data_IF_673773704635
#
_entry.id   IF_673773704635
#
_cell.length_a   1.000
_cell.length_b   1.000
_cell.length_c   1.000
_cell.angle_alpha   90.00
_cell.angle_beta   90.00
_cell.angle_gamma   90.00
#
_symmetry.space_group_name_H-M   'P 1'
#
loop_
_entity.id
_entity.type
_entity.pdbx_description
1 polymer ?
#
# COMPACT_ATOMS: atom_id res chain seq x y z
N UNK A 1 -19.21 3.96 6.45
CA UNK A 1 -17.87 3.17 6.71
C UNK A 1 -16.77 4.31 6.94
N UNK A 2 -15.14 2.88 7.76
CA UNK A 2 -14.62 3.33 8.51
C UNK A 2 -13.45 2.56 8.01
N UNK A 3 -12.42 2.64 7.24
CA UNK A 3 -11.33 1.39 6.92
C UNK A 3 -10.23 1.65 6.97
N UNK A 4 -9.35 0.79 7.19
CA UNK A 4 -8.04 0.90 7.17
C UNK A 4 -6.95 -0.30 6.22
N UNK A 5 -5.87 0.71 5.90
CA UNK A 5 -5.06 0.29 4.71
C UNK A 5 -3.68 0.43 5.33
N UNK A 6 -3.15 -1.00 5.79
CA UNK A 6 -1.64 -1.18 5.82
C UNK A 6 -0.72 -1.38 4.71
N UNK A 7 0.39 -1.03 4.80
CA UNK A 7 1.15 -1.26 3.48
C UNK A 7 2.46 -0.79 4.17
N UNK A 8 3.46 -1.66 3.08
CA UNK A 8 4.55 -1.72 3.51
C UNK A 8 5.14 -0.35 4.04
N UNK A 9 5.67 0.21 2.86
CA UNK A 9 6.61 1.93 2.80
C UNK A 9 5.56 3.24 3.02
N UNK A 10 6.66 4.07 2.53
CA UNK A 10 5.98 5.71 2.70
C UNK A 10 5.39 5.74 0.92
N UNK A 11 6.24 5.04 0.03
CA UNK A 11 5.82 5.00 -1.06
C UNK A 11 4.68 4.60 -1.05
N UNK A 12 4.43 3.78 -1.05
CA UNK A 12 2.75 2.83 -1.00
C UNK A 12 1.60 3.69 -0.32
N UNK A 13 1.99 4.34 0.93
CA UNK A 13 1.08 5.16 1.61
C UNK A 13 0.73 6.46 0.73
N UNK A 14 2.01 7.22 0.00
CA UNK A 14 1.29 8.67 -1.15
C UNK A 14 0.78 7.92 -1.85
N UNK A 15 1.07 6.66 -2.63
CA UNK A 15 0.24 6.21 -3.90
C UNK A 15 -1.17 5.70 -3.58
N UNK A 16 -0.99 5.36 -2.83
CA UNK A 16 -2.65 5.15 -1.87
C UNK A 16 -3.69 6.45 -1.78
N UNK A 17 -2.78 6.94 -1.03
CA UNK A 17 -3.50 8.69 -0.79
C UNK A 17 -3.85 9.47 -2.27
N UNK A 18 -2.47 9.26 -2.88
CA UNK A 18 -2.78 9.92 -4.29
C UNK A 18 -3.95 9.11 -5.87
N UNK A 19 -4.52 7.72 -4.77
CA UNK A 19 -5.06 6.95 -6.19
C UNK A 19 -6.62 7.97 -5.32
N UNK A 20 -6.95 7.40 -3.82
CA UNK A 20 -7.90 7.78 -3.62
C UNK A 20 -8.64 9.50 -3.48
N UNK A 21 -7.26 10.34 -3.36
CA UNK A 21 -7.26 11.83 -3.75
C UNK A 21 -7.86 11.86 -4.76
N UNK A 22 -6.97 11.85 -6.04
CA UNK A 22 -7.24 12.00 -7.29
C UNK A 22 -8.07 11.13 -8.52
N UNK A 23 -8.29 9.68 -8.08
CA UNK A 23 -9.28 9.07 -8.97
C UNK A 23 -10.52 9.10 -8.31
N UNK A 24 -10.87 8.80 -6.72
CA UNK A 24 -12.19 8.29 -5.94
C UNK A 24 -12.60 9.90 -4.98
N UNK A 25 -11.81 10.71 -5.43
CA UNK A 25 -12.34 12.52 -4.76
C UNK A 25 -12.28 12.43 -3.38
N UNK A 26 -11.65 11.55 -2.63
CA UNK A 26 -11.33 11.59 -1.23
C UNK A 26 -10.47 12.74 -0.73
N UNK A 27 -10.89 13.33 0.06
CA UNK A 27 -10.37 14.54 0.73
C UNK A 27 -8.92 14.17 2.05
N UNK A 28 -7.92 14.49 2.28
CA UNK A 28 -6.98 14.50 2.87
C UNK A 28 -7.63 15.59 4.43
N UNK A 29 -7.40 14.46 5.28
CA UNK A 29 -8.12 15.20 6.23
C UNK A 29 -6.76 15.63 7.57
N UNK A 30 -6.00 15.01 7.40
CA UNK A 30 -4.60 15.04 8.66
C UNK A 30 -3.70 13.60 8.63
N UNK A 31 -2.57 14.16 9.07
CA UNK A 31 -1.59 13.46 9.56
C UNK A 31 -0.78 12.99 11.07
N UNK A 32 -0.71 11.97 11.00
CA UNK A 32 -0.45 11.64 12.56
C UNK A 32 0.96 10.65 12.43
N UNK A 33 1.92 11.45 12.81
CA UNK A 33 3.15 10.94 13.17
C UNK A 33 2.80 9.94 14.33
N UNK A 34 3.24 8.94 14.23
CA UNK A 34 3.48 8.26 15.60
C UNK A 34 5.17 8.60 16.20
N UNK A 35 4.85 9.03 17.35
CA UNK A 35 6.32 9.63 18.11
C UNK A 35 6.93 8.58 19.05
N UNK A 36 6.22 7.37 19.23
CA UNK A 36 6.44 5.99 19.92
C UNK A 36 7.53 5.30 19.73
N UNK A 37 7.22 5.25 17.94
CA UNK A 37 8.01 4.48 16.84
C UNK A 37 8.07 5.43 15.77
N UNK A 38 9.35 5.72 15.18
CA UNK A 38 9.87 6.44 13.65
C UNK A 38 9.11 5.48 12.98
N UNK A 39 8.30 4.10 12.84
CA UNK A 39 8.37 3.49 11.80
C UNK A 39 6.64 3.90 11.16
N UNK A 40 5.98 4.39 11.69
CA UNK A 40 4.27 3.89 11.40
C UNK A 40 3.92 5.12 11.33
N UNK A 41 3.66 5.87 10.11
CA UNK A 41 2.93 6.87 9.07
C UNK A 41 1.74 6.69 8.87
N UNK A 42 0.52 7.59 9.54
CA UNK A 42 -0.68 7.46 9.47
C UNK A 42 -1.05 8.39 8.60
N UNK A 43 -1.46 8.43 7.55
CA UNK A 43 -2.90 9.52 6.71
C UNK A 43 -4.51 9.05 7.10
N UNK A 44 -5.01 10.19 7.15
CA UNK A 44 -6.65 10.42 7.00
C UNK A 44 -7.11 10.74 6.32
N UNK A 45 -7.86 10.02 5.74
CA UNK A 45 -9.21 10.49 4.51
C UNK A 45 -9.78 10.48 4.27
N UNK A 46 -11.32 11.67 4.36
CA UNK A 46 -12.35 11.44 4.37
C UNK A 46 -13.34 11.75 2.96
N UNK A 47 -14.79 10.77 3.13
CA UNK A 47 -15.45 11.56 2.04
C UNK A 47 -16.96 10.95 2.27
N UNK A 48 -18.32 12.18 2.35
CA UNK A 48 -19.28 12.17 2.72
C UNK A 48 -19.34 11.15 3.83
N UNK A 49 -19.16 11.73 4.89
CA UNK A 49 -19.03 11.16 6.14
C UNK A 49 -18.50 9.56 6.71
N UNK A 50 -17.38 9.26 5.34
CA UNK A 50 -16.45 7.83 5.47
C UNK A 50 -15.13 8.71 6.02
N UNK A 51 -14.65 7.11 6.42
CA UNK A 51 -13.06 8.03 6.46
C UNK A 51 -12.10 6.22 6.64
N UNK A 52 -10.62 7.04 5.32
CA UNK A 52 -9.92 5.71 5.63
C UNK A 52 -8.99 5.83 6.43
N UNK A 53 -8.13 5.77 7.34
CA UNK A 53 -6.84 5.40 7.45
C UNK A 53 -5.69 4.53 6.67
N UNK A 54 -4.50 5.41 6.39
CA UNK A 54 -3.47 4.62 6.01
C UNK A 54 -2.55 4.42 6.39
N UNK A 55 -1.60 3.70 6.76
CA UNK A 55 -1.50 3.12 8.11
C UNK A 55 0.41 2.46 6.91
N UNK A 56 1.65 3.21 7.04
CA UNK A 56 2.51 2.47 6.70
C UNK A 56 3.67 2.16 7.85
N UNK A 57 3.63 0.63 7.76
CA UNK A 57 4.55 0.24 8.50
C UNK A 57 5.88 -0.32 8.81
N UNK A 58 6.81 0.59 7.91
CA UNK A 58 7.98 0.42 7.84
C UNK A 58 8.25 -0.97 7.64
N UNK A 59 8.14 -2.07 6.24
CA UNK A 59 8.22 -2.88 6.11
C UNK A 59 7.46 -4.11 5.98
N UNK A 60 7.16 -5.38 5.41
CA UNK A 60 6.34 -6.56 5.39
C UNK A 60 6.12 -7.08 6.85
N UNK A 61 7.52 -7.46 7.04
CA UNK A 61 7.68 -8.05 8.44
C UNK A 61 6.95 -7.24 9.68
N UNK A 62 6.10 -5.98 9.74
CA UNK A 62 5.89 -5.06 10.96
C UNK A 62 4.19 -4.86 10.19
N UNK A 63 3.58 -5.66 9.54
CA UNK A 63 2.31 -5.68 8.97
C UNK A 63 1.53 -6.48 10.21
N UNK A 64 1.64 -7.83 10.31
CA UNK A 64 1.18 -8.44 11.93
C UNK A 64 1.19 -8.16 12.83
N UNK A 65 2.38 -7.38 13.20
CA UNK A 65 2.45 -6.55 14.27
C UNK A 65 1.38 -5.29 14.67
N UNK A 66 1.69 -4.46 13.83
CA UNK A 66 0.48 -3.83 13.17
C UNK A 66 -0.91 -3.72 13.20
N UNK A 67 -1.09 -5.35 12.83
CA UNK A 67 -2.35 -5.60 12.88
C UNK A 67 -2.68 -6.46 14.24
N UNK A 68 -2.05 -7.03 15.15
CA UNK A 68 -2.44 -7.32 16.00
C UNK A 68 -3.17 -6.09 16.78
N UNK A 69 -2.05 -5.08 17.10
CA UNK A 69 -2.19 -4.04 17.97
C UNK A 69 -3.30 -3.26 17.32
N UNK A 70 -3.73 -3.45 16.40
CA UNK A 70 -5.15 -3.03 15.26
C UNK A 70 -6.81 -3.62 16.34
N UNK A 71 -6.16 -5.08 16.18
CA UNK A 71 -6.76 -6.10 16.90
C UNK A 71 -7.14 -5.50 18.39
N UNK A 72 -6.10 -5.55 19.25
CA UNK A 72 -6.14 -5.07 20.09
C UNK A 72 -6.84 -3.88 20.54
N UNK A 73 -6.94 -2.53 19.61
CA UNK A 73 -7.85 -1.27 19.61
C UNK A 73 -9.34 -1.63 18.89
N UNK A 74 -9.43 -2.33 18.55
CA UNK A 74 -10.61 -2.90 17.79
C UNK A 74 -11.49 -3.63 19.38
N UNK A 75 -10.96 -4.21 20.21
CA UNK A 75 -10.97 -5.05 21.10
C UNK A 75 -11.45 -3.82 22.22
N UNK A 76 -11.08 -3.35 22.66
CA UNK A 76 -11.01 -2.10 23.57
C UNK A 76 -11.44 -1.08 23.57
N UNK A 77 -12.17 -0.93 22.01
CA UNK A 77 -13.27 0.40 21.40
C UNK A 77 -14.38 0.33 22.61
N UNK A 78 -15.04 1.30 22.94
CA UNK A 78 -16.15 1.23 23.51
C UNK A 78 -17.32 2.01 22.51
N UNK A 79 -17.06 2.55 21.54
CA UNK A 79 -18.30 3.24 20.69
C UNK A 79 -17.99 2.43 19.42
N UNK A 80 -19.01 2.53 19.11
CA UNK A 80 -19.29 1.93 17.66
C UNK A 80 -18.13 3.00 16.54
N UNK A 81 -18.43 4.14 16.67
CA UNK A 81 -17.51 5.03 16.12
C UNK A 81 -16.50 4.98 15.93
N UNK A 82 -15.57 4.11 16.97
CA UNK A 82 -14.21 3.86 16.90
C UNK A 82 -13.94 2.90 16.47
N UNK A 83 -14.83 1.73 15.77
CA UNK A 83 -14.67 0.65 14.97
C UNK A 83 -14.83 0.77 13.72
N UNK A 84 -13.94 -0.07 13.08
CA UNK A 84 -13.85 -0.39 11.59
C UNK A 84 -14.61 -1.14 10.61
N UNK A 85 -14.85 -1.32 9.76
CA UNK A 85 -15.68 -2.19 9.06
C UNK A 85 -15.13 -2.83 7.55
N UNK A 86 -13.59 -2.23 7.50
CA UNK A 86 -12.99 -3.00 6.38
C UNK A 86 -11.37 -2.56 6.30
N UNK A 87 -10.93 -3.40 6.21
CA UNK A 87 -9.27 -3.54 5.93
C UNK A 87 -8.87 -3.94 5.17
N UNK A 88 -7.90 -3.59 4.47
CA UNK A 88 -7.11 -3.98 3.28
C UNK A 88 -5.56 -3.95 3.68
N UNK A 89 -5.12 -4.81 3.40
CA UNK A 89 -3.71 -4.68 3.46
C UNK A 89 -2.79 -5.07 2.31
N UNK A 90 -1.69 -4.00 1.67
CA UNK A 90 -1.13 -3.97 0.74
C UNK A 90 0.39 -4.87 0.94
N UNK A 91 0.95 -5.49 0.13
CA UNK A 91 2.03 -5.89 -0.04
C UNK A 91 2.78 -5.59 -1.61
N UNK A 92 4.32 -5.86 -1.16
CA UNK A 92 4.83 -6.15 -2.20
C UNK A 92 4.96 -7.40 -3.14
N UNK A 93 5.20 -7.49 -4.23
CA UNK A 93 5.40 -8.80 -4.43
C UNK A 93 6.68 -9.55 -5.05
N UNK A 94 7.50 -9.13 -4.00
CA UNK A 94 9.08 -9.94 -3.90
C UNK A 94 9.24 -10.99 -4.82
N UNK A 95 8.56 -12.20 -3.94
CA UNK A 95 8.66 -13.64 -4.69
C UNK A 95 7.31 -13.83 -5.56
N UNK A 96 7.43 -15.27 -5.52
CA UNK A 96 6.32 -16.04 -5.80
C UNK A 96 5.38 -16.71 -5.37
N UNK A 97 6.10 -16.95 -4.01
CA UNK A 97 5.36 -17.47 -3.04
C UNK A 97 5.02 -16.06 -1.65
N UNK A 98 5.09 -14.66 -2.09
CA UNK A 98 5.13 -13.62 -0.97
C UNK A 98 4.01 -13.65 -0.20
N UNK A 99 2.69 -13.71 -1.16
CA UNK A 99 1.18 -13.75 -0.94
C UNK A 99 1.19 -15.11 0.48
N UNK A 100 1.61 -16.20 0.15
CA UNK A 100 1.37 -17.22 0.82
C UNK A 100 2.23 -17.39 2.20
N UNK A 101 3.42 -16.47 1.92
CA UNK A 101 4.59 -16.46 3.12
C UNK A 101 3.90 -15.79 3.94
N UNK A 102 3.20 -14.38 3.63
CA UNK A 102 2.53 -13.79 4.39
C UNK A 102 1.56 -13.96 5.26
N UNK A 103 0.58 -14.50 4.33
CA UNK A 103 -0.34 -15.38 5.05
C UNK A 103 -0.31 -16.18 6.12
N UNK A 104 1.13 -16.93 5.81
CA UNK A 104 1.07 -17.95 7.12
C UNK A 104 1.64 -16.91 8.35
N UNK A 105 2.27 -16.15 8.09
CA UNK A 105 2.41 -15.03 9.50
C UNK A 105 1.67 -14.40 9.92
N UNK A 106 1.14 -13.97 9.02
CA UNK A 106 -0.46 -13.20 9.58
C UNK A 106 -1.13 -13.89 10.15
N UNK A 107 -1.48 -15.53 9.95
CA UNK A 107 -2.22 -16.44 10.63
C UNK A 107 -1.74 -16.75 11.97
N UNK A 108 -0.46 -17.02 11.85
CA UNK A 108 -0.09 -17.27 13.40
C UNK A 108 0.09 -16.27 14.22
N UNK A 109 0.04 -14.94 13.49
CA UNK A 109 0.48 -13.66 15.03
C UNK A 109 -1.37 -13.13 15.21
N UNK A 110 -2.24 -13.90 14.29
CA UNK A 110 -3.28 -13.21 14.75
C UNK A 110 -4.33 -14.35 15.04
N UNK A 111 -4.13 -15.78 15.16
CA UNK A 111 -4.22 -17.04 15.47
C UNK A 111 -5.62 -17.10 15.06
N UNK A 112 -5.26 -16.72 13.68
CA UNK A 112 -6.47 -16.87 12.44
C UNK A 112 -6.36 -18.03 11.69
N UNK A 113 -7.10 -18.36 10.61
CA UNK A 113 -6.92 -19.30 9.69
C UNK A 113 -7.31 -19.07 8.13
N UNK A 114 -6.38 -18.23 7.59
CA UNK A 114 -7.02 -17.35 6.45
C UNK A 114 -6.36 -18.03 5.08
N UNK A 115 -7.08 -18.85 4.30
CA UNK A 115 -6.78 -18.89 3.04
C UNK A 115 -5.33 -18.59 2.03
N UNK A 116 -4.52 -18.77 1.62
CA UNK A 116 -3.90 -17.99 0.48
C UNK A 116 -4.63 -17.63 -0.54
N UNK A 117 -5.87 -18.12 -0.87
CA UNK A 117 -6.54 -18.73 -2.33
C UNK A 117 -7.93 -17.49 -1.68
N UNK A 118 -7.98 -17.23 -0.46
CA UNK A 118 -9.04 -16.39 -0.23
C UNK A 118 -8.10 -14.94 0.14
N UNK A 119 -8.42 -14.18 -1.27
CA UNK A 119 -8.01 -12.84 -1.06
C UNK A 119 -8.88 -11.71 -0.29
N UNK A 120 -10.61 -12.10 -0.49
CA UNK A 120 -11.32 -11.64 0.70
C UNK A 120 -11.77 -12.36 1.54
N UNK A 121 -11.93 -11.99 2.22
CA UNK A 121 -12.14 -13.52 3.87
C UNK A 121 -13.02 -12.01 5.01
N UNK A 122 -14.24 -12.32 5.18
CA UNK A 122 -15.14 -12.15 5.92
C UNK A 122 -14.36 -12.36 7.59
N UNK A 123 -14.44 -11.60 8.44
CA UNK A 123 -13.96 -11.88 9.80
C UNK A 123 -14.70 -11.43 10.92
N UNK A 124 -15.00 -12.40 11.46
CA UNK A 124 -15.75 -11.90 12.56
C UNK A 124 -15.00 -12.11 14.18
N UNK A 125 -14.51 -10.71 14.51
CA UNK A 125 -13.72 -10.48 15.62
C UNK A 125 -14.34 -10.50 16.53
N UNK A 126 -14.62 -11.47 17.59
CA UNK A 126 -15.38 -11.59 18.77
C UNK A 126 -14.76 -10.53 19.89
N UNK A 127 -15.54 -9.70 20.74
CA UNK A 127 -14.51 -8.98 21.35
C UNK A 127 -16.15 -9.12 23.00
N UNK A 128 -15.06 -10.20 23.91
CA UNK A 128 -15.74 -9.94 25.28
C UNK A 128 -15.66 -9.24 25.80
N UNK A 129 -15.36 -8.09 26.17
CA UNK A 129 -15.63 -6.59 26.63
C UNK A 129 -16.56 -5.82 26.20
N UNK A 130 -16.89 -5.83 24.96
CA UNK A 130 -17.58 -5.06 24.36
C UNK A 130 -19.45 -5.20 24.67
N UNK A 131 -19.93 -4.13 24.32
CA UNK A 131 -21.19 -3.87 23.75
C UNK A 131 -21.69 -4.66 22.64
N UNK A 132 -20.50 -4.56 21.61
CA UNK A 132 -20.88 -5.03 20.57
C UNK A 132 -19.65 -6.58 20.29
N UNK A 133 -20.60 -7.54 20.76
CA UNK A 133 -19.67 -8.78 20.74
C UNK A 133 -19.21 -9.51 19.22
N UNK A 134 -19.67 -8.59 18.15
CA UNK A 134 -19.27 -9.36 16.70
C UNK A 134 -19.26 -8.24 15.92
N UNK A 135 -17.92 -7.73 15.65
CA UNK A 135 -17.69 -6.85 14.66
C UNK A 135 -17.51 -7.78 13.27
N UNK A 136 -17.87 -7.53 12.27
CA UNK A 136 -17.87 -8.14 10.63
C UNK A 136 -16.60 -7.41 10.11
N UNK A 137 -15.84 -7.48 9.93
CA UNK A 137 -14.99 -6.96 8.78
C UNK A 137 -14.63 -7.46 7.33
N UNK A 138 -15.12 -6.38 6.58
CA UNK A 138 -14.75 -7.09 5.82
C UNK A 138 -12.79 -6.70 5.35
N UNK A 139 -11.91 -7.98 5.35
CA UNK A 139 -10.66 -7.83 4.93
C UNK A 139 -10.43 -8.69 3.23
N UNK A 140 -8.92 -7.64 3.35
CA UNK A 140 -8.36 -7.80 1.78
C UNK A 140 -7.40 -7.66 2.09
N UNK A 141 -6.27 -8.71 1.10
CA UNK A 141 -5.08 -8.43 0.88
C UNK A 141 -4.50 -8.19 -0.59
N UNK A 142 -4.35 -7.58 -1.25
CA UNK A 142 -3.39 -6.78 -1.98
C UNK A 142 -1.76 -7.26 -2.46
N UNK A 143 -1.63 -8.16 -3.46
CA UNK A 143 -0.39 -7.85 -3.81
C UNK A 143 0.17 -7.17 -4.64
N UNK A 144 1.15 -6.30 -5.03
CA UNK A 144 1.27 -5.68 -6.48
C UNK A 144 2.77 -5.86 -6.31
N UNK A 145 3.12 -5.92 -8.20
CA UNK A 145 2.00 -5.81 -9.19
C UNK A 145 1.71 -7.51 -8.84
N UNK A 146 0.37 -7.35 -9.45
CA UNK A 146 -0.63 -8.99 -9.30
C UNK A 146 -0.13 -9.91 -10.04
N UNK A 147 0.58 -9.79 -11.41
CA UNK A 147 0.66 -10.69 -12.29
C UNK A 147 2.02 -11.33 -12.04
N UNK A 148 3.31 -10.21 -11.70
CA UNK A 148 4.88 -10.71 -12.09
C UNK A 148 5.28 -10.09 -10.58
N UNK A 149 6.30 -10.12 -10.34
CA UNK A 149 7.20 -10.23 -8.98
C UNK A 149 7.87 -8.89 -9.29
N UNK A 150 8.04 -8.01 -8.11
CA UNK A 150 8.40 -6.59 -8.34
C UNK A 150 7.90 -5.69 -7.04
N UNK A 151 7.46 -5.07 -6.81
CA UNK A 151 7.40 -3.59 -5.88
C UNK A 151 6.02 -2.62 -6.65
N UNK A 152 5.40 -1.91 -5.64
CA UNK A 152 4.58 -0.60 -6.03
C UNK A 152 5.62 0.39 -7.29
N UNK A 153 6.74 0.41 -6.94
CA UNK A 153 7.59 1.18 -8.01
C UNK A 153 7.97 0.64 -9.37
N UNK A 154 7.74 -0.77 -9.62
CA UNK A 154 7.52 -1.63 -11.20
C UNK A 154 5.43 -0.94 -11.56
N UNK A 155 4.88 -0.99 -10.92
CA UNK A 155 3.62 -0.18 -11.68
C UNK A 155 3.83 1.37 -11.63
N UNK A 156 4.49 2.12 -10.57
CA UNK A 156 4.76 3.71 -10.95
C UNK A 156 5.83 3.75 -12.69
N UNK A 157 6.67 3.31 -12.57
CA UNK A 157 7.53 3.26 -13.80
C UNK A 157 6.91 2.59 -14.90
N UNK A 158 5.85 1.70 -15.28
CA UNK A 158 5.08 1.60 -16.19
C UNK A 158 4.13 2.41 -16.49
N UNK A 159 3.66 3.32 -15.47
CA UNK A 159 2.52 4.26 -15.88
C UNK A 159 2.92 5.53 -15.84
N UNK A 160 4.43 6.00 -15.79
CA UNK A 160 5.13 6.91 -16.22
C UNK A 160 5.65 6.78 -17.66
N UNK A 161 5.72 5.58 -18.21
CA UNK A 161 5.99 5.67 -19.81
C UNK A 161 4.65 6.35 -20.80
N UNK A 162 4.73 7.67 -20.61
CA UNK A 162 3.41 8.53 -21.19
C UNK A 162 3.88 9.17 -22.49
N UNK A 163 4.97 9.06 -22.94
CA UNK A 163 5.92 9.66 -24.12
C UNK A 163 7.41 8.78 -24.45
N UNK A 164 7.56 9.18 -25.68
CA UNK A 164 9.17 8.20 -26.02
C UNK A 164 10.09 8.96 -25.06
N UNK A 165 10.04 9.97 -24.33
CA UNK A 165 10.80 11.27 -23.52
C UNK A 165 11.13 10.40 -22.17
N UNK A 166 9.86 9.98 -21.92
CA UNK A 166 10.13 9.05 -20.29
C UNK A 166 10.44 8.30 -20.77
N UNK A 167 9.77 6.92 -21.20
CA UNK A 167 10.37 6.14 -21.79
C UNK A 167 11.35 5.64 -22.26
N UNK A 168 12.38 6.48 -22.44
CA UNK A 168 13.93 6.55 -22.87
C UNK A 168 14.39 6.47 -21.43
N UNK A 169 13.88 7.70 -20.74
CA UNK A 169 14.82 7.59 -19.43
C UNK A 169 14.09 6.41 -18.63
N UNK A 170 13.60 5.62 -18.00
CA UNK A 170 12.99 4.49 -17.58
C UNK A 170 14.29 3.53 -18.21
N UNK A 171 13.80 3.60 -19.45
CA UNK A 171 14.84 2.36 -19.90
C UNK A 171 16.34 2.44 -19.57
N UNK A 172 16.76 3.47 -19.63
CA UNK A 172 18.34 4.14 -19.26
C UNK A 172 18.40 3.43 -18.01
N UNK A 173 17.26 4.34 -17.54
CA UNK A 173 17.52 4.18 -15.65
C UNK A 173 17.87 2.31 -15.32
N UNK A 174 16.79 1.32 -16.33
CA UNK A 174 16.88 0.31 -16.16
C UNK A 174 18.19 -0.42 -16.32
N UNK A 175 18.75 -0.40 -17.79
CA UNK A 175 19.84 -0.52 -18.03
C UNK A 175 21.10 -0.13 -17.31
N UNK A 176 21.09 0.62 -16.56
CA UNK A 176 21.58 1.31 -15.69
C UNK A 176 22.38 0.40 -14.73
N UNK A 177 21.28 0.24 -13.73
CA UNK A 177 20.76 -0.67 -12.48
C UNK A 177 21.12 -2.56 -13.29
N UNK A 178 20.44 -2.80 -14.08
CA UNK A 178 20.79 -4.10 -14.60
C UNK A 178 21.95 -4.27 -14.81
N UNK A 179 23.09 -3.32 -15.18
CA UNK A 179 24.85 -3.40 -15.41
C UNK A 179 25.22 -3.43 -14.30
N UNK A 180 24.81 -2.73 -13.47
CA UNK A 180 25.27 -2.98 -11.46
C UNK A 180 24.79 -3.81 -10.64
N UNK A 181 24.15 -4.42 -11.08
CA UNK A 181 23.99 -6.09 -10.75
C UNK A 181 24.44 -7.05 -11.32
N UNK A 182 24.64 -7.20 -12.80
CA UNK A 182 25.70 -7.96 -13.30
C UNK A 182 26.89 -8.40 -12.79
N UNK A 183 27.33 -6.66 -12.55
CA UNK A 183 29.41 -6.39 -11.98
C UNK A 183 29.20 -6.44 -10.65
N UNK A 184 28.03 -6.42 -9.91
CA UNK A 184 28.21 -6.77 -8.32
C UNK A 184 27.40 -7.71 -7.77
N UNK A 185 27.66 -8.58 -7.24
CA UNK A 185 26.89 -9.05 -6.10
C UNK A 185 26.67 -9.19 -4.76
N UNK A 186 26.82 -7.82 -4.47
CA UNK A 186 26.22 -7.22 -3.19
C UNK A 186 25.20 -6.85 -3.11
N UNK A 187 24.58 -6.38 -4.20
CA UNK A 187 23.21 -5.97 -3.95
C UNK A 187 22.63 -5.86 -4.86
N UNK A 188 21.34 -5.81 -4.77
CA UNK A 188 19.98 -5.98 -5.86
C UNK A 188 19.60 -7.10 -6.36
N UNK A 189 19.87 -8.14 -5.18
CA UNK A 189 19.24 -9.48 -5.55
C UNK A 189 18.06 -9.88 -5.42
N UNK A 190 16.51 -8.96 -5.39
CA UNK A 190 15.63 -9.43 -5.37
C UNK A 190 14.80 -8.12 -6.19
N UNK A 191 13.64 -8.83 -7.32
CA UNK A 191 13.57 -7.77 -8.32
C UNK A 191 12.74 -6.66 -7.98
N UNK A 192 12.36 -6.37 -6.36
CA UNK A 192 11.85 -5.52 -5.88
C UNK A 192 12.91 -4.41 -5.37
N UNK A 193 13.72 -5.04 -4.89
CA UNK A 193 15.04 -3.67 -4.74
C UNK A 193 15.52 -3.56 -6.23
N UNK A 194 15.44 -4.03 -7.47
CA UNK A 194 15.58 -3.44 -8.67
C UNK A 194 15.08 -2.70 -9.38
N UNK A 195 13.51 -2.46 -9.08
CA UNK A 195 12.25 -1.40 -9.47
C UNK A 195 12.47 -0.45 -8.50
N UNK A 196 13.18 -1.01 -7.36
CA UNK A 196 13.30 0.54 -6.03
C UNK A 196 14.42 1.69 -6.84
N UNK A 197 15.37 0.68 -6.81
CA UNK A 197 16.79 0.90 -7.99
C UNK A 197 16.43 2.13 -8.83
N UNK A 198 15.48 1.37 -9.90
CA UNK A 198 15.65 2.26 -11.11
C UNK A 198 14.46 3.50 -10.77
N UNK A 199 13.60 3.40 -10.24
CA UNK A 199 12.51 4.19 -9.44
C UNK A 199 13.82 5.94 -9.30
N UNK A 200 14.50 5.46 -8.00
CA UNK A 200 15.34 6.01 -7.44
C UNK A 200 15.81 6.91 -8.79
N UNK A 201 16.97 5.98 -9.44
CA UNK A 201 17.41 6.87 -10.48
C UNK A 201 17.10 7.32 -11.40
N UNK A 202 15.56 6.87 -12.15
CA UNK A 202 14.71 7.52 -12.95
C UNK A 202 14.47 8.97 -12.38
N UNK A 203 14.35 9.39 -10.95
CA UNK A 203 13.97 10.48 -10.35
C UNK A 203 15.49 11.44 -10.09
N UNK A 204 15.92 10.41 -9.77
CA UNK A 204 17.36 11.74 -9.41
C UNK A 204 17.96 12.26 -10.83
N UNK A 205 17.38 11.51 -12.19
CA UNK A 205 17.56 12.23 -13.21
C UNK A 205 16.29 13.36 -13.30
N UNK A 206 15.69 12.77 -13.40
CA UNK A 206 14.20 13.75 -14.14
C UNK A 206 14.30 14.73 -12.95
N UNK A 207 14.42 14.59 -11.81
CA UNK A 207 14.51 16.19 -10.54
C UNK A 207 15.54 16.06 -9.78
N UNK A 208 16.56 16.26 -10.31
CA UNK A 208 18.14 16.68 -9.88
C UNK A 208 18.27 17.04 -9.05
N UNK A 209 17.53 18.28 -8.82
CA UNK A 209 17.68 19.35 -7.51
C UNK A 209 16.75 19.05 -6.35
N UNK A 210 16.12 17.88 -5.78
CA UNK A 210 15.32 17.67 -5.66
C UNK A 210 15.54 16.93 -4.15
N UNK A 211 14.71 18.27 -3.23
CA UNK A 211 14.05 17.67 -1.99
C UNK A 211 12.93 17.05 -2.14
N UNK A 212 12.43 15.77 -1.27
CA UNK A 212 11.22 14.73 -1.44
C UNK A 212 10.52 15.78 -2.05
N UNK A 213 9.92 16.97 -1.52
CA UNK A 213 8.51 17.99 -2.44
C UNK A 213 8.47 17.55 -3.63
N UNK A 214 9.08 17.67 -4.51
CA UNK A 214 8.79 17.94 -6.01
C UNK A 214 8.88 16.39 -6.58
N UNK A 215 9.38 15.06 -6.09
CA UNK A 215 8.69 13.79 -6.24
C UNK A 215 7.17 13.44 -6.23
N UNK A 216 6.82 14.01 -4.97
CA UNK A 216 5.53 14.05 -4.71
C UNK A 216 4.59 15.01 -5.96
N UNK A 217 5.03 16.25 -6.31
CA UNK A 217 4.71 16.94 -7.34
C UNK A 217 4.32 16.62 -8.84
N UNK A 218 5.29 15.92 -9.37
CA UNK A 218 5.30 14.77 -10.07
C UNK A 218 4.28 14.16 -10.31
N UNK A 219 4.18 12.95 -9.08
CA UNK A 219 3.38 11.97 -8.45
C UNK A 219 2.13 12.33 -8.84
N UNK A 220 1.61 13.55 -8.64
CA UNK A 220 0.68 14.40 -8.44
C UNK A 220 0.00 14.79 -9.92
N UNK A 221 0.90 15.20 -10.49
CA UNK A 221 0.13 15.51 -12.06
C UNK A 221 -0.09 14.35 -12.75
N UNK A 222 0.07 12.90 -12.44
CA UNK A 222 0.06 11.61 -12.73
C UNK A 222 -1.82 12.17 -13.19
N UNK A 223 -1.95 11.22 -14.35
CA UNK A 223 -4.11 11.46 -14.88
C UNK A 223 -4.21 10.20 -14.00
N UNK A 224 -4.33 10.08 -12.86
CA UNK A 224 -4.89 9.36 -12.36
C UNK A 224 -5.93 8.60 -12.30
N UNK A 225 -7.52 9.22 -13.17
CA UNK A 225 -8.30 9.01 -13.71
C UNK A 225 -8.25 8.16 -15.12
N UNK A 226 -7.20 8.29 -16.10
CA UNK A 226 -7.12 7.64 -17.51
C UNK A 226 -6.63 6.74 -17.46
N UNK A 227 -5.37 6.47 -16.45
CA UNK A 227 -4.21 5.91 -16.50
C UNK A 227 -4.61 4.49 -16.32
N UNK A 228 -4.47 3.13 -17.73
CA UNK A 228 -4.90 2.20 -17.72
C UNK A 228 -4.13 1.36 -16.21
N UNK A 229 -2.53 1.56 -16.37
CA UNK A 229 -1.77 0.81 -15.47
C UNK A 229 -2.17 1.26 -13.79
N UNK A 230 -2.76 2.03 -13.61
CA UNK A 230 -3.29 2.46 -12.30
C UNK A 230 -4.33 1.83 -11.75
N UNK A 231 -5.01 1.91 -12.93
CA UNK A 231 -6.94 1.58 -13.06
C UNK A 231 -6.50 0.56 -12.68
N UNK A 232 -5.72 -0.78 -13.32
CA UNK A 232 -5.45 -2.01 -13.04
C UNK A 232 -5.17 -2.12 -11.70
N UNK A 233 -4.07 -1.73 -11.72
CA UNK A 233 -3.03 -2.30 -10.27
C UNK A 233 -3.86 -1.55 -8.92
N UNK A 234 -4.92 -0.86 -8.83
CA UNK A 234 -4.93 -0.09 -7.77
C UNK A 234 -6.73 -0.68 -7.47
N UNK A 235 -6.96 -1.10 -8.60
CA UNK A 235 -8.63 -1.49 -8.43
C UNK A 235 -9.08 -2.29 -7.35
N UNK A 236 -8.20 -2.29 -6.39
CA UNK A 236 -8.64 -3.47 -5.02
C UNK A 236 -9.72 -2.29 -4.23
N UNK A 237 -9.18 -1.00 -4.10
CA UNK A 237 -9.51 0.25 -3.80
C UNK A 237 -11.03 1.04 -3.88
N UNK A 238 -11.26 0.25 -5.21
CA UNK A 238 -13.08 0.37 -5.66
C UNK A 238 -13.68 -0.22 -4.95
N UNK A 239 -13.40 -0.68 -3.25
CA UNK A 239 -14.65 -1.15 -2.80
C UNK A 239 -14.97 -0.09 -1.89
N UNK A 240 -13.73 0.97 -1.62
CA UNK A 240 -14.49 2.09 -1.33
C UNK A 240 -15.53 3.30 -1.73
N UNK A 241 -15.65 2.66 -3.31
CA UNK A 241 -16.02 3.79 -4.00
C UNK A 241 -18.02 3.00 -4.23
N UNK A 242 -17.65 1.60 -3.77
CA UNK A 242 -19.05 1.12 -4.14
C UNK A 242 -20.10 1.09 -3.31
N UNK A 243 -19.82 1.42 -2.06
CA UNK A 243 -20.93 1.51 -1.37
C UNK A 243 -21.95 2.77 -0.98
N UNK A 244 -21.10 3.43 -2.08
CA UNK A 244 -22.48 4.46 -2.09
C UNK A 244 -23.56 4.70 -3.52
N UNK A 245 -23.24 3.63 -3.55
CA UNK A 245 -24.63 3.25 -5.53
C UNK A 245 -25.71 2.57 -4.05
#
# INVERSE_FOLDING_TARGET
MKAVVFCEGTTDLLMIQFVLQYKYVWKYDGFVENTVSNRLMKRILVKDGAKIEIRSCGGITNIPDEMRRFQEQMEYSTKKEELFDKVIILIDHDTVDSNKIFVDKLNEKLQTNFNERDINVDIKWKTDNLVFKEIELDFYISCLPEEETGAIESVMLEALVTDDIEENLVNNSEKFILYIRENQDRYLQRKSLIAKAVFNTYFAIRTPEEKCGERSRVLRAYDWKNNEVLNKSFGFLDIYDNDNK
#
